data_IF_830244496741
#
_entry.id   IF_830244496741
#
_cell.length_a   1.000
_cell.length_b   1.000
_cell.length_c   1.000
_cell.angle_alpha   90.00
_cell.angle_beta   90.00
_cell.angle_gamma   90.00
#
_symmetry.space_group_name_H-M   'P 1'
#
loop_
_entity.id
_entity.type
_entity.pdbx_description
1 polymer ?
#
# COMPACT_ATOMS: atom_id res chain seq x y z
N UNK A 1 -7.04 8.07 14.46
CA UNK A 1 -5.43 7.71 13.73
C UNK A 1 -5.81 6.67 13.87
N UNK A 2 -5.06 5.76 13.30
CA UNK A 2 -5.18 4.32 12.74
C UNK A 2 -4.20 2.98 13.42
N UNK A 3 -4.15 1.94 14.09
CA UNK A 3 -3.01 1.36 14.43
C UNK A 3 -3.31 0.08 13.65
N UNK A 4 -2.51 -0.42 13.25
CA UNK A 4 -2.97 -1.98 12.73
C UNK A 4 -1.01 -2.82 13.19
N UNK A 5 -1.62 -3.65 14.01
CA UNK A 5 -0.61 -5.23 14.09
C UNK A 5 -0.93 -6.27 12.67
N UNK A 6 0.46 -5.99 11.86
CA UNK A 6 0.38 -6.73 10.93
C UNK A 6 0.94 -8.29 10.98
N UNK A 7 1.00 -9.56 10.97
CA UNK A 7 2.05 -10.89 10.88
C UNK A 7 1.45 -11.58 9.30
N UNK A 8 2.69 -11.30 8.54
CA UNK A 8 2.96 -11.91 7.20
C UNK A 8 4.29 -12.72 7.13
N UNK A 9 3.98 -13.65 6.55
CA UNK A 9 5.48 -14.47 5.45
C UNK A 9 6.05 -13.69 4.40
N UNK A 10 7.09 -12.73 4.44
CA UNK A 10 7.82 -12.29 3.57
C UNK A 10 8.90 -13.88 3.25
N UNK A 11 9.28 -14.11 1.70
CA UNK A 11 9.74 -14.91 1.50
C UNK A 11 9.65 -15.98 2.19
N UNK A 12 9.14 -16.36 2.82
CA UNK A 12 9.11 -17.89 3.55
C UNK A 12 9.12 -17.18 5.08
N UNK A 13 10.05 -16.05 5.20
CA UNK A 13 10.07 -16.01 7.03
C UNK A 13 9.13 -14.77 7.64
N UNK A 14 8.74 -15.26 8.82
CA UNK A 14 7.82 -14.70 9.91
C UNK A 14 8.21 -12.59 9.84
N UNK A 15 6.98 -12.07 9.70
CA UNK A 15 7.21 -10.35 9.57
C UNK A 15 6.15 -9.96 10.51
N UNK A 16 6.73 -9.11 11.37
CA UNK A 16 5.68 -8.42 12.07
C UNK A 16 5.77 -6.79 12.34
N UNK A 17 4.91 -6.55 11.39
CA UNK A 17 4.67 -5.25 11.26
C UNK A 17 3.81 -4.09 12.05
N UNK A 18 3.86 -3.28 12.53
CA UNK A 18 3.18 -2.38 13.01
C UNK A 18 2.63 -0.99 12.51
N UNK A 19 1.52 -0.67 11.62
CA UNK A 19 1.43 0.45 10.46
C UNK A 19 1.05 1.34 11.55
N UNK A 20 1.06 2.49 11.36
CA UNK A 20 0.00 3.75 11.71
C UNK A 20 -0.33 4.42 10.50
N UNK A 21 -1.72 5.49 10.64
CA UNK A 21 -2.38 6.39 10.05
C UNK A 21 -2.57 7.14 10.38
N UNK A 22 -2.11 8.56 10.42
CA UNK A 22 -2.98 9.34 10.83
C UNK A 22 -3.25 10.42 9.76
N UNK A 23 -4.29 11.03 9.63
CA UNK A 23 -5.06 11.89 8.89
C UNK A 23 -4.33 13.39 9.05
N UNK A 24 -4.23 14.22 7.30
CA UNK A 24 -3.70 15.45 7.58
C UNK A 24 -5.18 15.85 6.81
N UNK A 25 -6.01 16.73 7.19
CA UNK A 25 -6.94 17.36 6.55
C UNK A 25 -6.47 18.56 5.87
N UNK A 26 -5.43 19.05 5.70
CA UNK A 26 -5.13 20.07 5.19
C UNK A 26 -4.32 19.31 3.60
N UNK A 27 -3.76 19.08 3.58
CA UNK A 27 -3.46 17.55 2.41
C UNK A 27 -4.25 16.83 2.06
N UNK A 28 -5.56 16.89 2.38
CA UNK A 28 -6.12 15.65 2.51
C UNK A 28 -5.49 14.08 1.97
N UNK A 29 -5.07 13.23 3.32
CA UNK A 29 -4.25 12.35 3.19
C UNK A 29 -3.75 11.57 4.15
N UNK A 30 -3.84 10.82 4.64
CA UNK A 30 -3.04 9.63 5.54
C UNK A 30 -1.50 9.84 5.29
N UNK A 31 -0.88 10.04 6.66
CA UNK A 31 0.64 10.14 6.66
C UNK A 31 0.76 8.53 7.17
N UNK A 32 1.56 7.38 6.38
CA UNK A 32 1.80 6.37 7.27
C UNK A 32 3.15 6.06 7.05
N UNK A 33 3.44 5.21 8.33
CA UNK A 33 4.22 5.04 8.91
C UNK A 33 4.38 3.25 8.76
N UNK A 34 5.03 2.81 8.58
CA UNK A 34 5.59 1.40 8.50
C UNK A 34 7.05 0.77 9.73
N UNK A 35 6.76 0.50 11.20
CA UNK A 35 7.83 0.15 11.83
C UNK A 35 7.81 -1.17 11.52
N UNK A 36 8.62 -1.97 11.34
CA UNK A 36 9.49 -3.22 11.14
C UNK A 36 10.66 -3.60 12.51
N UNK A 37 11.23 -4.59 12.43
CA UNK A 37 12.03 -4.93 13.28
C UNK A 37 13.89 -3.77 13.25
N UNK A 38 14.17 -3.90 11.82
CA UNK A 38 15.23 -3.70 11.59
C UNK A 38 15.41 -1.78 11.28
N UNK A 39 13.98 -1.21 11.26
CA UNK A 39 13.68 -0.04 11.00
C UNK A 39 11.91 0.48 10.37
N UNK A 40 12.15 1.57 10.15
CA UNK A 40 10.69 2.18 10.12
C UNK A 40 10.17 3.11 8.54
N UNK A 41 9.75 3.35 7.71
CA UNK A 41 9.45 3.54 6.90
C UNK A 41 8.25 4.31 6.53
N UNK A 42 8.12 6.00 6.15
CA UNK A 42 7.01 6.24 5.96
C UNK A 42 6.77 7.21 4.66
N UNK A 43 5.36 6.72 4.01
CA UNK A 43 4.84 7.59 3.19
C UNK A 43 3.44 8.44 2.55
N UNK A 44 2.77 8.75 2.31
CA UNK A 44 1.62 9.77 2.32
C UNK A 44 1.03 8.88 0.87
N UNK A 45 -0.04 8.60 1.96
CA UNK A 45 -1.26 7.39 1.14
C UNK A 45 -1.98 8.72 0.58
N UNK A 46 -2.51 8.86 -0.70
CA UNK A 46 -4.39 9.30 -1.29
C UNK A 46 -5.21 8.92 -0.98
N UNK A 47 -6.12 9.84 -1.09
CA UNK A 47 -7.54 9.11 -0.70
C UNK A 47 -8.36 10.03 -1.90
N UNK A 48 -8.89 9.50 -2.66
CA UNK A 48 -9.78 10.42 -3.58
C UNK A 48 -11.14 9.21 -3.64
N UNK A 49 -12.02 9.65 -3.76
CA UNK A 49 -13.34 9.19 -4.14
C UNK A 49 -13.42 7.49 -2.94
N UNK A 50 -13.47 6.32 -4.44
CA UNK A 50 -13.16 4.85 -4.07
C UNK A 50 -11.65 4.33 -4.10
N UNK A 51 -10.60 5.29 -4.51
CA UNK A 51 -9.15 5.11 -4.80
C UNK A 51 -8.61 5.38 -3.82
N UNK A 52 -7.50 4.54 -3.04
CA UNK A 52 -6.64 4.63 -2.39
C UNK A 52 -5.66 4.30 -2.73
N UNK A 53 -4.53 5.37 -2.99
CA UNK A 53 -3.08 5.53 -3.27
C UNK A 53 -1.96 5.34 -2.77
N UNK A 54 -0.91 4.57 -2.67
CA UNK A 54 0.45 4.20 -2.31
C UNK A 54 1.23 4.88 -3.06
N UNK A 55 2.31 5.75 -2.74
CA UNK A 55 3.28 5.74 -3.44
C UNK A 55 4.82 5.54 -2.78
N UNK A 56 5.29 5.08 -3.21
CA UNK A 56 6.96 4.90 -3.25
C UNK A 56 8.16 5.73 -4.39
N UNK A 57 9.07 5.76 -3.72
CA UNK A 57 10.23 6.30 -4.40
C UNK A 57 11.58 5.96 -4.09
N UNK A 58 12.54 5.21 -5.19
CA UNK A 58 13.97 4.55 -4.69
C UNK A 58 14.81 5.15 -6.47
N UNK A 59 15.85 4.67 -5.86
CA UNK A 59 16.94 5.08 -7.00
C UNK A 59 17.48 3.51 -7.59
N UNK A 60 16.90 3.27 -8.76
CA UNK A 60 17.36 1.82 -9.78
C UNK A 60 18.47 2.31 -10.68
N UNK A 61 19.41 1.81 -10.89
CA UNK A 61 20.70 2.08 -11.79
C UNK A 61 20.81 3.79 -12.00
N UNK A 62 21.09 4.65 -11.08
CA UNK A 62 21.28 6.15 -10.70
C UNK A 62 19.81 6.90 -11.20
N UNK A 63 18.99 6.08 -11.89
CA UNK A 63 17.55 6.99 -11.91
C UNK A 63 16.55 6.66 -10.94
N UNK A 64 15.55 8.00 -10.94
CA UNK A 64 14.84 8.20 -10.12
C UNK A 64 13.50 7.14 -10.63
N UNK A 65 13.04 6.09 -9.90
CA UNK A 65 11.62 5.43 -9.85
C UNK A 65 10.68 5.91 -9.09
N UNK A 66 9.48 6.16 -9.35
CA UNK A 66 8.62 6.13 -8.49
C UNK A 66 7.64 4.91 -8.79
N UNK A 67 7.14 4.23 -7.46
CA UNK A 67 6.08 3.30 -7.77
C UNK A 67 4.84 3.71 -7.19
N UNK A 68 3.70 3.49 -7.74
CA UNK A 68 2.54 3.86 -6.76
C UNK A 68 1.69 2.57 -7.32
N UNK A 69 0.82 2.15 -5.90
CA UNK A 69 -0.30 1.09 -5.63
C UNK A 69 -1.29 2.01 -5.11
N UNK A 70 -2.67 1.47 -6.58
CA UNK A 70 -3.82 2.05 -6.34
C UNK A 70 -4.93 0.87 -5.78
N UNK A 71 -5.65 1.08 -5.18
CA UNK A 71 -6.95 0.46 -4.60
C UNK A 71 -8.50 0.78 -4.88
N UNK A 72 -8.78 0.34 -6.24
CA UNK A 72 -10.00 1.09 -6.33
C UNK A 72 -11.23 0.00 -5.15
N UNK A 73 -11.16 0.69 -4.64
CA UNK A 73 -12.65 -0.02 -3.81
C UNK A 73 -14.15 -0.35 -4.26
N UNK A 74 -14.68 -1.16 -5.01
CA UNK A 74 -15.87 -1.45 -5.39
C UNK A 74 -16.98 -1.68 -4.23
N UNK A 75 -16.32 -2.13 -3.06
CA UNK A 75 -17.28 -2.25 -1.96
C UNK A 75 -16.58 -2.65 -0.65
N UNK A 76 -17.24 -2.60 0.53
CA UNK A 76 -16.13 -3.00 1.96
C UNK A 76 -15.39 -4.38 2.02
N UNK A 77 -15.74 -5.18 1.09
CA UNK A 77 -15.04 -6.60 1.34
C UNK A 77 -14.26 -7.06 -0.30
N UNK A 78 -14.31 -5.96 -1.23
CA UNK A 78 -13.66 -6.14 -2.61
C UNK A 78 -12.86 -4.81 -2.98
N UNK A 79 -11.88 -4.84 -3.49
CA UNK A 79 -10.21 -4.01 -4.30
C UNK A 79 -10.20 -4.19 -5.12
N UNK A 80 -10.16 -3.77 -6.58
CA UNK A 80 -9.12 -3.74 -7.95
C UNK A 80 -7.92 -3.39 -7.11
N UNK A 81 -6.38 -3.67 -7.43
CA UNK A 81 -5.75 -3.19 -7.46
C UNK A 81 -4.35 -3.32 -8.78
N UNK A 82 -3.81 -2.20 -8.74
CA UNK A 82 -2.69 -2.15 -9.74
C UNK A 82 -1.28 -1.51 -9.38
N UNK A 83 -0.59 -1.81 -9.61
CA UNK A 83 1.20 -1.78 -9.05
C UNK A 83 1.85 -1.17 -10.54
N UNK A 84 2.16 0.18 -10.74
CA UNK A 84 2.48 1.29 -11.89
C UNK A 84 3.91 1.87 -11.05
N UNK A 85 4.57 2.07 -12.35
CA UNK A 85 5.77 2.38 -12.22
C UNK A 85 6.08 3.78 -13.19
N UNK A 86 6.80 4.62 -13.11
CA UNK A 86 7.33 5.35 -13.82
C UNK A 86 8.60 6.46 -13.14
N UNK A 87 9.10 6.91 -14.40
CA UNK A 87 10.90 7.29 -14.58
C UNK A 87 10.92 8.84 -15.00
N UNK A 88 9.61 9.20 -15.31
CA UNK A 88 9.46 10.72 -15.24
C UNK A 88 8.54 11.44 -14.67
N UNK A 89 7.30 10.81 -13.95
CA UNK A 89 6.16 11.42 -13.31
C UNK A 89 5.32 11.35 -13.92
N UNK A 90 5.55 11.67 -15.52
CA UNK A 90 3.78 11.26 -16.36
C UNK A 90 3.34 9.97 -16.76
N UNK A 91 4.74 9.36 -17.50
CA UNK A 91 4.06 8.06 -17.98
C UNK A 91 4.18 7.18 -16.84
N UNK A 92 3.33 6.03 -16.95
CA UNK A 92 2.72 5.07 -16.02
C UNK A 92 3.01 3.92 -16.53
N UNK A 93 3.95 2.77 -16.22
CA UNK A 93 3.94 1.38 -16.73
C UNK A 93 3.14 0.45 -15.60
N UNK A 94 2.17 -0.31 -16.35
CA UNK A 94 2.11 -1.71 -15.48
C UNK A 94 2.80 -2.58 -14.93
N UNK A 95 3.05 -2.83 -13.64
CA UNK A 95 4.23 -3.97 -13.30
C UNK A 95 3.03 -4.89 -12.48
N UNK A 96 1.54 -4.86 -12.50
CA UNK A 96 0.91 -6.10 -11.94
C UNK A 96 -0.42 -5.57 -11.63
N UNK A 97 -1.38 -6.21 -11.49
CA UNK A 97 -2.85 -5.67 -11.45
C UNK A 97 -3.52 -7.37 -10.48
N UNK A 98 -4.74 -7.05 -9.60
CA UNK A 98 -5.50 -8.53 -9.45
C UNK A 98 -6.79 -7.57 -8.31
N UNK A 99 -7.33 -8.35 -8.09
CA UNK A 99 -8.63 -8.19 -7.36
C UNK A 99 -8.21 -8.89 -5.80
N UNK A 100 -8.12 -7.97 -4.67
CA UNK A 100 -8.45 -8.29 -3.39
C UNK A 100 -9.61 -8.78 -2.95
N UNK A 101 -10.24 -9.72 -2.44
CA UNK A 101 -11.45 -10.13 -1.66
C UNK A 101 -11.36 -10.33 -0.75
N UNK A 102 -12.37 -10.61 0.63
CA UNK A 102 -12.54 -10.87 2.05
C UNK A 102 -13.12 -12.33 1.54
N UNK A 103 -12.50 -13.19 1.92
CA UNK A 103 -12.97 -14.64 2.02
C UNK A 103 -13.35 -14.79 3.50
N UNK A 104 -14.61 -15.28 4.15
CA UNK A 104 -14.68 -16.34 5.14
C UNK A 104 -14.16 -17.87 4.56
N UNK A 105 -13.57 -18.15 5.79
CA UNK A 105 -12.78 -19.82 5.83
C UNK A 105 -13.72 -20.26 7.46
N UNK A 106 -14.84 -20.54 6.32
CA UNK A 106 -15.64 -21.62 6.69
C UNK A 106 -14.14 -22.85 7.99
N UNK A 107 -14.46 -22.91 9.14
CA UNK A 107 -13.88 -24.13 9.80
C UNK A 107 -14.04 -25.45 9.48
N UNK A 108 -13.93 -26.68 9.00
CA UNK A 108 -14.33 -27.96 8.98
C UNK A 108 -14.56 -27.92 10.32
N UNK A 109 -15.86 -28.49 10.47
CA UNK A 109 -16.40 -29.39 11.29
C UNK A 109 -16.03 -30.89 11.95
#
# INVERSE_FOLDING_TARGET
>A
FMICQQSLAIDGKPSHVISIYTYDETANAYHFFNVHRNGAASTTIAVAGDTITYTDSFKDKGKNVTIRTLNVWENPDRYRWRTEYSTDGATWSLMASGISQRRRIEAPH
#
